data_IF_573625659594
#
_entry.id   IF_573625659594
#
_cell.length_a   1.000
_cell.length_b   1.000
_cell.length_c   1.000
_cell.angle_alpha   90.00
_cell.angle_beta   90.00
_cell.angle_gamma   90.00
#
_symmetry.space_group_name_H-M   'P 1'
#
loop_
_entity.id
_entity.type
_entity.pdbx_description
1 polymer ?
#
# COMPACT_ATOMS: atom_id res chain seq x y z
N UNK A 1 41.57 20.03 3.74
CA UNK A 1 40.99 20.34 4.93
C UNK A 1 39.64 20.98 4.02
N UNK A 2 38.21 20.35 4.23
CA UNK A 2 37.57 20.07 3.56
C UNK A 2 36.14 21.24 4.37
N UNK A 3 36.09 22.60 4.06
CA UNK A 3 35.45 23.42 4.85
C UNK A 3 33.72 22.92 4.91
N UNK A 4 33.25 22.68 5.39
CA UNK A 4 32.15 21.83 5.58
C UNK A 4 30.96 23.37 5.56
N UNK A 5 30.45 23.66 5.02
CA UNK A 5 29.60 24.76 4.69
C UNK A 5 28.32 25.09 6.23
N UNK A 6 28.23 25.49 7.12
CA UNK A 6 27.46 25.03 8.11
C UNK A 6 26.16 25.83 7.76
N UNK A 7 25.03 25.27 6.83
CA UNK A 7 24.18 25.73 5.87
C UNK A 7 22.86 24.69 6.21
N UNK A 8 21.71 24.78 6.34
CA UNK A 8 20.84 24.03 5.84
C UNK A 8 19.24 24.44 5.14
N UNK A 9 18.39 23.78 4.65
CA UNK A 9 17.48 24.11 3.89
C UNK A 9 16.93 24.53 4.86
N UNK A 10 15.97 26.14 4.26
CA UNK A 10 15.57 27.22 5.04
C UNK A 10 14.29 27.85 4.45
N UNK A 11 13.27 27.79 5.09
CA UNK A 11 11.79 28.30 4.71
C UNK A 11 12.10 30.23 5.14
N UNK A 12 12.32 31.01 4.61
CA UNK A 12 12.04 32.14 4.66
C UNK A 12 10.77 32.83 5.55
N UNK A 13 11.23 33.43 6.69
CA UNK A 13 10.20 34.11 7.97
C UNK A 13 9.40 35.01 7.59
N UNK A 14 9.60 35.94 6.34
CA UNK A 14 8.56 37.05 5.30
C UNK A 14 7.08 36.69 5.58
N UNK A 15 7.38 35.93 5.45
CA UNK A 15 5.26 35.84 4.77
C UNK A 15 5.33 34.28 5.33
N UNK A 16 3.72 33.82 5.35
CA UNK A 16 3.04 32.51 6.01
C UNK A 16 3.28 31.37 4.59
N UNK A 17 2.41 32.19 3.54
CA UNK A 17 2.40 31.70 1.91
C UNK A 17 3.43 32.31 0.94
N UNK A 18 3.91 31.21 0.14
CA UNK A 18 4.67 31.91 -1.30
C UNK A 18 5.95 32.03 -0.29
N UNK A 19 6.52 31.73 0.69
CA UNK A 19 8.05 31.73 1.41
C UNK A 19 9.00 31.26 0.38
N UNK A 20 10.08 31.71 0.20
CA UNK A 20 10.85 31.61 -0.81
C UNK A 20 11.91 30.36 0.33
N UNK A 21 12.36 29.15 -0.41
CA UNK A 21 13.66 28.01 -0.19
C UNK A 21 14.95 28.89 0.14
N UNK A 22 15.53 28.95 0.55
CA UNK A 22 17.18 29.30 0.95
C UNK A 22 17.96 28.76 1.29
N UNK A 23 19.07 28.89 1.10
CA UNK A 23 20.45 27.92 2.24
C UNK A 23 20.09 28.97 2.93
N UNK A 24 20.64 28.88 4.76
CA UNK A 24 20.85 29.58 5.87
C UNK A 24 21.59 29.03 7.07
N UNK A 25 22.02 29.79 7.44
CA UNK A 25 23.20 28.69 8.52
C UNK A 25 22.34 28.02 9.81
N UNK A 26 22.50 26.79 9.39
CA UNK A 26 22.34 25.54 10.31
C UNK A 26 22.41 25.45 11.95
N UNK A 27 21.04 26.22 12.28
CA UNK A 27 20.37 26.74 13.72
C UNK A 27 19.74 25.34 14.39
N UNK A 28 20.44 23.92 13.94
CA UNK A 28 19.53 22.53 14.57
C UNK A 28 17.93 22.68 15.16
N UNK A 29 17.29 23.71 15.30
CA UNK A 29 16.11 23.57 15.94
C UNK A 29 15.22 24.41 15.36
N UNK A 30 15.38 25.27 14.41
CA UNK A 30 14.34 26.12 14.10
C UNK A 30 13.43 25.34 13.30
N UNK A 31 12.23 25.80 13.57
CA UNK A 31 11.34 25.00 12.95
C UNK A 31 11.11 25.44 11.25
N UNK A 32 11.43 26.41 10.92
CA UNK A 32 11.41 26.68 9.91
C UNK A 32 12.69 26.03 8.70
N UNK A 33 13.60 25.26 9.31
CA UNK A 33 14.80 24.59 8.85
C UNK A 33 14.32 22.93 9.32
N UNK A 34 13.12 22.73 10.24
CA UNK A 34 12.80 21.14 9.66
C UNK A 34 12.15 20.79 9.01
N UNK A 35 12.29 19.73 8.09
CA UNK A 35 11.32 19.10 6.91
C UNK A 35 11.03 18.19 7.32
N UNK A 36 10.04 17.63 7.61
CA UNK A 36 9.48 16.18 7.26
C UNK A 36 9.14 15.50 5.92
N UNK A 37 9.87 14.59 5.54
CA UNK A 37 9.64 13.63 4.73
C UNK A 37 8.52 12.88 5.50
N UNK A 38 7.45 13.24 4.86
CA UNK A 38 5.97 12.32 4.78
C UNK A 38 6.52 11.40 3.98
N UNK A 39 6.46 9.69 4.08
CA UNK A 39 6.00 8.82 3.41
C UNK A 39 5.23 8.85 2.80
N UNK A 40 5.02 8.97 1.29
CA UNK A 40 4.00 8.73 0.63
C UNK A 40 3.57 7.29 0.66
N UNK A 41 2.36 6.89 0.91
CA UNK A 41 1.51 5.53 1.40
C UNK A 41 2.71 4.77 0.87
N UNK A 42 3.00 3.71 1.65
CA UNK A 42 3.96 2.86 2.09
C UNK A 42 3.30 1.94 1.20
N UNK A 43 2.97 1.49 0.31
CA UNK A 43 2.82 0.67 -0.77
C UNK A 43 4.21 0.04 -1.46
N UNK A 44 4.21 -0.88 -1.06
CA UNK A 44 5.46 -1.48 -1.47
C UNK A 44 6.03 -2.41 -2.50
N UNK A 45 5.96 -2.08 -4.12
CA UNK A 45 5.90 -3.16 -4.77
C UNK A 45 6.05 -4.29 -4.48
N UNK A 46 5.47 -5.29 -5.58
CA UNK A 46 4.99 -6.63 -5.05
C UNK A 46 4.64 -7.21 -3.89
N UNK A 47 3.99 -6.62 -2.60
CA UNK A 47 3.75 -6.31 -1.88
C UNK A 47 1.93 -5.96 -1.59
N UNK A 48 1.39 -7.66 -1.04
CA UNK A 48 -0.11 -8.11 -0.89
C UNK A 48 -0.54 -7.12 0.25
N UNK A 49 -2.24 -6.74 0.24
CA UNK A 49 -2.43 -6.17 1.02
C UNK A 49 -4.04 -6.82 1.11
N UNK A 50 -4.85 -6.24 2.00
CA UNK A 50 -6.13 -6.17 2.20
C UNK A 50 -6.42 -4.66 2.12
N UNK A 51 -7.25 -4.71 1.56
CA UNK A 51 -8.09 -2.79 1.50
C UNK A 51 -9.67 -2.96 2.05
N UNK A 52 -9.39 -1.86 3.40
CA UNK A 52 -10.81 -2.08 4.19
C UNK A 52 -11.28 -0.44 3.49
N UNK A 53 -12.35 -0.34 3.67
CA UNK A 53 -13.18 0.64 3.75
C UNK A 53 -13.25 1.64 4.53
N UNK A 54 -12.84 3.01 4.44
CA UNK A 54 -12.35 3.76 5.92
C UNK A 54 -14.10 3.96 6.55
N UNK A 55 -15.08 4.09 5.82
CA UNK A 55 -16.50 4.18 6.07
C UNK A 55 -17.17 2.91 6.58
N UNK A 56 -17.27 1.71 5.72
CA UNK A 56 -17.90 0.80 5.85
C UNK A 56 -17.37 -0.42 6.53
N UNK A 57 -16.03 -0.38 6.72
CA UNK A 57 -15.14 -1.54 7.07
C UNK A 57 -15.40 -2.19 6.50
N UNK A 58 -15.76 -2.79 5.43
CA UNK A 58 -15.97 -4.16 4.21
C UNK A 58 -14.81 -3.46 4.03
N UNK A 59 -13.47 -4.90 3.54
CA UNK A 59 -13.24 -4.96 2.29
C UNK A 59 -13.23 -5.35 0.78
N UNK A 60 -12.32 -4.49 0.04
CA UNK A 60 -12.37 -4.93 -1.46
C UNK A 60 -12.43 -6.77 -1.84
N UNK A 61 -13.64 -7.35 -2.07
CA UNK A 61 -13.73 -8.57 -2.21
C UNK A 61 -13.74 -9.16 -3.49
N UNK A 62 -12.97 -9.83 -4.16
CA UNK A 62 -13.18 -10.57 -5.64
C UNK A 62 -14.36 -11.40 -5.39
N UNK A 63 -15.53 -11.44 -6.00
CA UNK A 63 -16.45 -12.23 -5.62
C UNK A 63 -16.26 -13.48 -6.45
N UNK A 64 -16.41 -14.54 -4.84
CA UNK A 64 -16.07 -15.82 -4.88
C UNK A 64 -17.40 -16.45 -6.55
N UNK A 65 -18.19 -16.05 -6.23
CA UNK A 65 -19.47 -16.63 -6.89
C UNK A 65 -19.33 -16.90 -8.56
N UNK A 66 -18.38 -15.37 -8.79
CA UNK A 66 -18.21 -15.50 -10.71
C UNK A 66 -17.34 -15.14 -10.56
N UNK A 67 -16.08 -15.08 -9.83
CA UNK A 67 -14.51 -14.52 -10.26
C UNK A 67 -14.59 -13.49 -10.96
N UNK A 68 -15.47 -12.22 -10.79
CA UNK A 68 -15.24 -11.04 -11.65
C UNK A 68 -15.79 -9.77 -11.06
N UNK A 69 -17.02 -9.92 -10.53
CA UNK A 69 -17.55 -8.88 -9.74
C UNK A 69 -16.56 -8.20 -8.57
N UNK A 70 -16.37 -7.16 -8.66
CA UNK A 70 -15.65 -6.08 -7.35
C UNK A 70 -16.66 -5.88 -6.18
N UNK A 71 -16.77 -6.45 -4.78
CA UNK A 71 -17.75 -5.84 -4.33
C UNK A 71 -16.93 -5.73 -2.85
N UNK A 72 -17.57 -4.44 -2.22
CA UNK A 72 -17.23 -4.91 -0.44
C UNK A 72 -17.62 -6.08 0.09
N UNK A 73 -17.30 -6.85 0.76
CA UNK A 73 -17.56 -8.03 1.67
C UNK A 73 -16.77 -7.98 3.07
N UNK A 74 -17.32 -8.54 4.11
CA UNK A 74 -16.37 -8.61 5.54
C UNK A 74 -15.61 -9.13 5.44
N UNK A 75 -14.16 -8.62 6.13
CA UNK A 75 -13.00 -8.71 6.20
C UNK A 75 -12.74 -10.11 6.70
N UNK A 76 -12.04 -11.17 5.99
CA UNK A 76 -11.86 -12.16 6.04
C UNK A 76 -10.77 -12.62 5.60
N UNK A 77 -9.85 -14.11 5.44
CA UNK A 77 -8.31 -14.31 5.23
C UNK A 77 -8.00 -14.93 4.48
N UNK A 78 -9.25 -15.22 2.71
CA UNK A 78 -9.50 -15.84 2.43
C UNK A 78 -8.65 -15.06 0.70
N UNK A 79 -8.10 -15.96 0.11
CA UNK A 79 -7.12 -14.96 -1.36
C UNK A 79 -8.31 -14.24 -2.28
N UNK A 80 -9.32 -13.77 -2.52
CA UNK A 80 -10.86 -13.40 -3.06
C UNK A 80 -10.31 -11.90 -2.35
N UNK A 81 -9.70 -11.65 -1.25
CA UNK A 81 -9.14 -10.14 -0.57
C UNK A 81 -8.18 -9.37 -0.08
N UNK A 82 -6.95 -10.59 -1.01
CA UNK A 82 -5.35 -10.34 -1.18
C UNK A 82 -5.45 -9.53 -2.45
N UNK A 83 -4.71 -8.54 -2.45
CA UNK A 83 -4.13 -7.77 -3.78
C UNK A 83 -2.96 -7.82 -3.84
N UNK A 84 -1.92 -7.82 -4.74
CA UNK A 84 -0.77 -7.43 -5.08
C UNK A 84 -0.19 -6.35 -6.06
N UNK A 85 -0.06 -5.10 -4.70
CA UNK A 85 0.53 -4.13 -5.78
C UNK A 85 1.70 -4.14 -6.66
N UNK A 86 1.64 -3.83 -7.53
CA UNK A 86 2.46 -4.10 -8.93
C UNK A 86 3.08 -2.76 -9.31
N UNK A 87 3.97 -2.39 -8.97
CA UNK A 87 4.69 -0.78 -9.82
C UNK A 87 4.75 -0.69 -11.43
N UNK A 88 4.37 0.36 -11.91
CA UNK A 88 4.27 -0.03 -13.36
C UNK A 88 5.76 0.69 -13.72
N UNK A 89 6.35 0.24 -15.05
CA UNK A 89 7.53 -0.28 -15.32
C UNK A 89 8.29 1.44 -15.39
N UNK A 90 7.35 2.70 -15.68
CA UNK A 90 7.45 3.82 -16.02
C UNK A 90 7.46 5.08 -13.94
N UNK A 91 6.99 3.64 -13.53
CA UNK A 91 7.24 4.35 -11.81
C UNK A 91 5.67 5.13 -12.24
N UNK A 92 4.97 5.44 -13.26
CA UNK A 92 3.51 6.37 -12.81
C UNK A 92 2.39 5.95 -12.38
N UNK A 93 2.30 4.89 -12.04
CA UNK A 93 1.30 4.21 -11.60
C UNK A 93 1.36 3.19 -10.94
N UNK A 94 0.26 2.27 -10.97
CA UNK A 94 -0.04 0.91 -10.02
C UNK A 94 -0.89 -0.26 -10.61
N UNK A 95 -0.50 -1.45 -11.19
CA UNK A 95 -1.56 -2.18 -10.72
C UNK A 95 -2.02 -3.10 -9.99
N UNK A 96 -3.17 -3.64 -9.86
CA UNK A 96 -3.23 -4.52 -8.33
C UNK A 96 -3.93 -5.48 -8.89
N UNK A 97 -3.49 -6.65 -8.39
CA UNK A 97 -3.43 -8.18 -9.19
C UNK A 97 -4.02 -8.82 -8.15
N UNK A 98 -5.05 -9.29 -8.09
CA UNK A 98 -5.86 -10.80 -7.24
C UNK A 98 -5.24 -11.62 -7.47
N UNK A 99 -4.70 -11.92 -6.22
CA UNK A 99 -4.00 -13.33 -5.52
C UNK A 99 -5.00 -14.50 -5.82
N UNK A 100 -6.13 -14.79 -6.32
CA UNK A 100 -7.03 -16.07 -6.52
C UNK A 100 -7.10 -16.34 -7.61
N UNK A 101 -7.27 -15.01 -8.80
CA UNK A 101 -7.07 -15.52 -10.25
C UNK A 101 -6.59 -14.98 -11.06
N UNK A 102 -5.04 -14.05 -11.02
CA UNK A 102 -4.48 -13.54 -11.53
C UNK A 102 -5.02 -12.58 -12.60
N UNK A 103 -6.27 -12.13 -11.91
CA UNK A 103 -6.60 -10.77 -12.71
C UNK A 103 -6.07 -9.67 -12.18
N UNK A 104 -6.58 -8.43 -12.35
CA UNK A 104 -6.22 -7.18 -11.92
C UNK A 104 -8.04 -6.15 -11.76
N UNK A 105 -7.30 -6.01 -10.61
CA UNK A 105 -8.65 -4.42 -10.65
C UNK A 105 -8.80 -3.53 -11.72
N UNK A 106 -9.85 -3.44 -12.17
CA UNK A 106 -10.11 -2.62 -13.30
C UNK A 106 -11.52 -2.11 -13.76
N UNK A 107 -11.66 -1.56 -15.09
CA UNK A 107 -13.03 -1.30 -15.39
C UNK A 107 -13.11 -1.67 -16.53
N UNK A 108 -14.40 -2.01 -17.74
CA UNK A 108 -14.81 -1.68 -18.89
C UNK A 108 -15.12 -0.71 -19.45
N UNK A 109 -14.85 0.00 -20.44
CA UNK A 109 -15.10 1.17 -21.18
C UNK A 109 -14.43 2.50 -20.38
N UNK A 110 -14.97 3.66 -20.77
CA UNK A 110 -14.61 5.20 -19.94
C UNK A 110 -15.21 5.09 -19.03
N UNK A 111 -14.35 5.86 -18.21
CA UNK A 111 -14.43 6.39 -16.60
C UNK A 111 -15.52 7.08 -16.32
N UNK A 112 -16.77 7.02 -15.81
CA UNK A 112 -17.82 8.00 -15.34
C UNK A 112 -18.35 7.14 -13.98
N UNK A 113 -18.97 8.19 -13.49
CA UNK A 113 -19.49 7.63 -12.10
C UNK A 113 -20.79 6.60 -12.21
N UNK A 114 -20.72 5.30 -11.41
CA UNK A 114 -21.42 4.67 -11.45
C UNK A 114 -20.77 3.42 -12.27
N UNK A 115 -20.23 3.51 -12.89
CA UNK A 115 -19.07 2.68 -13.45
C UNK A 115 -18.60 1.29 -12.75
N UNK A 116 -18.66 -0.12 -13.04
CA UNK A 116 -18.52 -0.65 -11.89
C UNK A 116 -16.76 -1.14 -11.78
N UNK A 117 -16.36 -1.44 -10.47
CA UNK A 117 -14.99 -1.85 -10.77
C UNK A 117 -15.56 -3.80 -10.96
N UNK A 118 -14.00 -3.92 -11.91
CA UNK A 118 -13.95 -5.56 -11.84
C UNK A 118 -13.33 -6.34 -11.92
N UNK A 119 -12.95 -7.36 -12.49
CA UNK A 119 -11.46 -8.45 -12.62
C UNK A 119 -11.52 -7.95 -14.27
N UNK A 120 -10.27 -7.83 -14.36
CA UNK A 120 -10.03 -7.73 -15.59
C UNK A 120 -8.47 -8.36 -16.43
N UNK A 121 -8.69 -9.10 -17.18
CA UNK A 121 -7.34 -9.56 -17.72
C UNK A 121 -5.99 -8.88 -17.97
N UNK A 122 -6.31 -8.12 -18.53
CA UNK A 122 -5.10 -6.85 -18.93
C UNK A 122 -4.70 -6.21 -17.33
N UNK A 123 -3.55 -5.54 -17.14
CA UNK A 123 -2.92 -4.57 -16.18
C UNK A 123 -4.04 -3.32 -16.24
N UNK A 124 -4.30 -2.72 -15.22
CA UNK A 124 -5.43 -1.86 -15.02
C UNK A 124 -4.44 -0.32 -14.50
N UNK A 125 -3.94 0.13 -15.24
CA UNK A 125 -3.44 1.48 -14.74
C UNK A 125 -3.89 2.11 -13.65
N UNK A 126 -3.59 2.17 -12.23
CA UNK A 126 -4.07 3.30 -11.53
C UNK A 126 -3.10 4.25 -10.61
N UNK A 127 -3.51 5.53 -10.16
CA UNK A 127 -2.91 6.43 -9.58
C UNK A 127 -3.11 5.88 -7.78
N UNK A 128 -2.14 6.49 -7.33
CA UNK A 128 -2.37 6.07 -5.92
C UNK A 128 -2.26 7.35 -5.05
N UNK A 129 -2.64 7.93 -4.17
CA UNK A 129 -2.69 9.06 -3.27
C UNK A 129 -3.11 8.83 -2.11
N UNK A 130 -2.16 9.55 -1.05
CA UNK A 130 -2.59 9.68 0.28
C UNK A 130 -3.59 10.02 0.49
N UNK A 131 -4.70 9.84 1.73
CA UNK A 131 -6.02 9.86 2.20
C UNK A 131 -5.51 11.57 2.05
N UNK A 132 -6.85 12.25 1.54
CA UNK A 132 -6.84 13.78 1.90
C UNK A 132 -7.75 14.18 2.82
N UNK A 133 -8.80 13.08 3.13
CA UNK A 133 -9.83 12.90 4.34
C UNK A 133 -9.09 13.06 5.66
N UNK A 134 -9.73 14.18 6.55
CA UNK A 134 -9.40 14.46 7.76
C UNK A 134 -9.74 13.07 8.35
N UNK A 135 -9.03 12.69 9.25
CA UNK A 135 -8.95 11.16 10.35
C UNK A 135 -9.52 9.72 9.66
N UNK A 136 -9.32 9.87 8.47
CA UNK A 136 -9.47 8.77 7.54
C UNK A 136 -7.98 8.30 7.15
N UNK A 137 -7.05 6.91 7.76
CA UNK A 137 -5.75 6.79 7.55
C UNK A 137 -6.20 5.56 6.40
N UNK A 138 -5.03 5.97 5.39
CA UNK A 138 -5.49 5.13 4.07
C UNK A 138 -4.93 5.59 2.58
N UNK A 139 -5.45 5.25 1.66
CA UNK A 139 -5.33 5.51 0.00
C UNK A 139 -6.64 5.67 -0.65
N UNK A 140 -6.26 6.80 -1.86
CA UNK A 140 -7.06 6.90 -2.47
C UNK A 140 -6.58 6.30 -3.97
N UNK A 141 -7.54 5.59 -4.57
CA UNK A 141 -7.57 5.06 -5.88
C UNK A 141 -7.80 5.13 -6.90
N UNK A 142 -7.36 5.71 -7.59
CA UNK A 142 -7.98 6.46 -9.22
C UNK A 142 -7.71 6.10 -10.25
N UNK A 143 -8.60 6.01 -11.51
CA UNK A 143 -8.23 5.43 -12.82
C UNK A 143 -7.11 6.53 -13.65
N UNK A 144 -5.78 6.14 -13.71
CA UNK A 144 -4.61 6.61 -14.02
C UNK A 144 -4.93 8.14 -15.24
N UNK A 145 -4.71 9.28 -14.66
CA UNK A 145 -4.89 10.86 -15.19
C UNK A 145 -6.30 11.02 -15.46
N UNK A 146 -7.01 10.30 -14.23
CA UNK A 146 -8.56 10.97 -14.33
C UNK A 146 -8.87 11.72 -12.67
N UNK A 147 -9.82 12.12 -12.45
CA UNK A 147 -10.08 12.25 -10.78
C UNK A 147 -11.80 11.48 -10.34
N UNK A 148 -11.51 10.00 -10.77
CA UNK A 148 -12.96 8.86 -10.70
C UNK A 148 -11.62 7.87 -9.64
N UNK A 149 -12.56 7.86 -8.56
CA UNK A 149 -12.02 7.05 -7.65
C UNK A 149 -12.35 6.28 -7.21
N UNK A 150 -12.22 4.75 -6.91
CA UNK A 150 -12.96 4.00 -5.98
C UNK A 150 -13.78 4.43 -4.97
N UNK A 151 -14.89 3.75 -5.34
CA UNK A 151 -16.14 4.39 -4.35
C UNK A 151 -16.77 2.99 -3.79
N UNK A 152 -17.05 3.02 -2.40
CA UNK A 152 -17.96 2.20 -1.95
C UNK A 152 -19.32 2.52 -1.65
N UNK A 153 -20.51 2.97 -1.72
CA UNK A 153 -21.58 3.77 -1.67
C UNK A 153 -22.38 3.14 -0.43
N UNK A 154 -22.35 2.04 -0.10
CA UNK A 154 -22.54 0.88 0.74
C UNK A 154 -21.89 0.16 1.61
N UNK A 155 -22.98 -0.69 2.08
CA UNK A 155 -22.19 -1.71 3.21
C UNK A 155 -22.53 -3.60 2.60
N UNK A 156 -21.95 -4.81 3.73
CA UNK A 156 -21.54 -5.58 2.35
C UNK A 156 -22.25 -6.00 1.53
N UNK A 157 -21.94 -6.89 0.40
CA UNK A 157 -22.60 -7.23 -0.71
C UNK A 157 -22.71 -6.27 -1.73
N UNK A 158 -22.15 -5.01 -1.65
CA UNK A 158 -22.49 -3.72 -2.43
C UNK A 158 -20.84 -3.47 -3.54
N UNK A 159 -21.69 -3.43 -4.93
CA UNK A 159 -20.43 -3.41 -5.79
C UNK A 159 -19.83 -2.06 -5.48
N UNK A 160 -18.28 -2.35 -5.76
CA UNK A 160 -17.45 -1.17 -5.60
C UNK A 160 -17.60 -0.61 -7.35
N UNK A 161 -17.53 0.64 -7.27
CA UNK A 161 -17.40 1.60 -8.87
C UNK A 161 -17.10 2.84 -8.78
N UNK A 162 -16.95 3.15 -9.37
CA UNK A 162 -15.95 4.58 -10.06
C UNK A 162 -17.28 5.57 -9.33
N UNK A 163 -16.27 6.76 -9.13
CA UNK A 163 -17.20 8.22 -8.52
C UNK A 163 -15.87 9.06 -8.52
N UNK A 164 -16.49 10.77 -8.59
CA UNK A 164 -15.82 11.53 -8.69
C UNK A 164 -15.08 11.96 -7.06
N UNK A 165 -13.46 11.63 -7.31
CA UNK A 165 -13.35 12.41 -6.15
C UNK A 165 -13.80 13.25 -5.22
N UNK A 166 -14.03 13.14 -4.13
CA UNK A 166 -14.28 14.23 -3.23
C UNK A 166 -13.63 13.93 -2.13
N UNK A 167 -14.67 14.68 -0.66
CA UNK A 167 -13.80 14.74 0.45
C UNK A 167 -15.00 13.22 1.58
N UNK A 168 -15.17 12.14 0.66
CA UNK A 168 -15.88 11.55 1.55
C UNK A 168 -14.64 10.00 1.54
N UNK A 169 -14.75 9.66 3.28
CA UNK A 169 -14.18 8.13 3.41
C UNK A 169 -14.83 7.01 2.94
N UNK A 170 -15.71 7.14 1.93
CA UNK A 170 -16.05 5.86 1.39
C UNK A 170 -15.22 5.74 0.40
N UNK A 171 -14.26 6.54 0.31
CA UNK A 171 -13.60 6.72 -1.19
C UNK A 171 -12.15 6.34 -0.76
N UNK A 172 -11.61 5.72 0.54
CA UNK A 172 -10.24 6.18 1.52
C UNK A 172 -10.18 4.65 1.92
N UNK A 173 -9.16 3.48 1.59
CA UNK A 173 -8.65 2.47 2.06
C UNK A 173 -7.61 2.12 2.74
N UNK A 174 -7.81 1.92 3.79
CA UNK A 174 -6.67 1.25 5.00
C UNK A 174 -6.78 -0.21 4.08
N UNK A 175 -4.99 -0.17 4.29
CA UNK A 175 -4.40 -0.89 4.09
C UNK A 175 -3.86 -1.71 5.36
N UNK A 176 -3.95 -3.08 5.21
CA UNK A 176 -2.79 -4.70 6.00
C UNK A 176 -2.33 -5.25 4.90
N UNK A 177 -0.92 -4.58 5.01
CA UNK A 177 -0.42 -5.92 4.77
C UNK A 177 -0.68 -7.09 4.77
N UNK A 178 -0.35 -7.90 4.27
CA UNK A 178 -0.99 -10.02 3.89
C UNK A 178 0.78 -10.18 4.04
N UNK A 179 1.14 -11.26 4.52
CA UNK A 179 2.31 -11.58 4.64
C UNK A 179 2.37 -12.79 3.45
N UNK A 180 2.47 -12.66 2.30
CA UNK A 180 2.30 -14.19 1.48
C UNK A 180 3.05 -15.26 1.73
N UNK A 181 2.33 -15.91 1.57
CA UNK A 181 2.85 -17.25 2.04
C UNK A 181 3.76 -18.12 2.16
N UNK A 182 4.52 -17.57 0.57
CA UNK A 182 5.90 -17.62 -0.05
C UNK A 182 7.10 -16.97 0.94
N UNK A 183 6.62 -15.92 1.59
CA UNK A 183 7.80 -15.45 2.63
C UNK A 183 7.60 -15.71 3.85
N UNK A 184 7.05 -17.05 4.40
CA UNK A 184 7.23 -17.74 5.38
C UNK A 184 8.22 -19.11 4.81
N UNK A 185 9.51 -18.23 5.17
CA UNK A 185 10.72 -19.20 5.74
C UNK A 185 10.27 -20.21 6.59
N UNK A 186 9.54 -21.02 6.73
CA UNK A 186 9.18 -22.19 7.40
C UNK A 186 10.87 -22.29 8.29
N UNK A 187 11.10 -21.67 9.39
CA UNK A 187 11.73 -22.26 10.64
C UNK A 187 11.81 -23.50 10.90
N UNK A 188 11.38 -24.38 10.93
CA UNK A 188 11.48 -25.45 12.06
C UNK A 188 12.46 -25.36 12.77
N UNK A 189 11.97 -25.07 14.22
CA UNK A 189 12.74 -24.82 15.60
C UNK A 189 12.86 -26.29 15.99
N UNK A 190 13.57 -27.19 15.60
CA UNK A 190 14.09 -28.44 16.12
C UNK A 190 15.01 -28.18 18.09
N UNK A 191 13.94 -28.79 18.34
CA UNK A 191 14.51 -28.88 19.81
C UNK A 191 14.94 -30.02 20.19
N UNK A 192 16.62 -29.99 19.79
CA UNK A 192 17.85 -31.41 20.19
C UNK A 192 17.76 -31.05 21.49
N UNK A 193 17.13 -32.15 22.32
CA UNK A 193 17.51 -32.34 24.13
C UNK A 193 18.84 -32.61 23.50
N UNK A 194 20.30 -32.03 24.10
CA UNK A 194 20.80 -32.55 24.33
C UNK A 194 21.19 -33.62 25.38
N UNK A 195 21.68 -35.03 24.91
CA UNK A 195 21.45 -36.08 25.64
C UNK A 195 23.11 -36.11 25.82
N UNK A 196 23.23 -36.84 27.53
CA UNK A 196 24.26 -36.05 28.87
C UNK A 196 25.35 -36.59 28.30
N UNK A 197 25.95 -36.46 26.70
CA UNK A 197 27.27 -37.48 26.48
C UNK A 197 28.19 -36.42 25.74
N UNK A 198 28.24 -34.87 25.56
CA UNK A 198 28.80 -33.97 25.09
C UNK A 198 29.70 -32.94 25.99
N UNK A 199 30.48 -33.19 26.74
CA UNK A 199 31.59 -32.58 26.92
C UNK A 199 32.80 -32.68 25.87
N UNK A 200 33.22 -31.42 25.25
CA UNK A 200 34.12 -31.19 23.97
C UNK A 200 34.00 -30.67 23.13
N UNK A 201 34.31 -29.38 23.49
CA UNK A 201 35.58 -28.72 22.02
C UNK A 201 34.46 -28.12 20.73
N UNK A 202 34.19 -26.46 20.98
CA UNK A 202 34.09 -25.40 19.79
C UNK A 202 32.74 -25.11 18.98
N UNK A 203 31.61 -23.96 19.22
CA UNK A 203 30.57 -24.27 18.53
C UNK A 203 30.97 -23.45 17.03
N UNK A 204 31.01 -24.07 16.34
CA UNK A 204 31.42 -23.29 14.41
C UNK A 204 29.98 -24.23 14.09
N UNK A 205 28.55 -23.65 14.39
CA UNK A 205 27.48 -23.66 13.72
C UNK A 205 27.83 -23.20 11.80
N UNK A 206 28.03 -24.17 11.23
CA UNK A 206 27.97 -24.16 9.61
C UNK A 206 26.32 -24.28 9.46
N UNK A 207 25.61 -23.16 8.80
CA UNK A 207 24.38 -23.16 8.51
C UNK A 207 24.36 -23.94 6.77
N UNK A 208 23.56 -24.97 6.69
CA UNK A 208 23.59 -25.42 4.93
C UNK A 208 21.90 -24.92 4.94
N UNK A 209 21.76 -24.44 3.72
CA UNK A 209 20.10 -24.43 3.05
C UNK A 209 20.44 -25.89 2.48
N UNK A 210 19.04 -26.75 2.92
CA UNK A 210 18.88 -27.68 1.67
C UNK A 210 17.76 -26.95 0.68
N UNK A 211 18.22 -27.88 -0.65
CA UNK A 211 17.44 -27.09 -2.04
C UNK A 211 17.02 -28.71 -2.42
N UNK A 212 15.22 -28.19 -2.02
CA UNK A 212 14.17 -29.62 -2.48
C UNK A 212 14.06 -29.40 -3.59
#
# INVERSE_FOLDING_TARGET
MVYGTNFSLDLSKDKLNHRKIQLWENLGHAANQIWALSERASIKDQHTYRLKNCRGGTAIDLSGNDNHSIIGFTPHDGSNQAWTFQRDGDQTGWFIKSCRTEKYLGIEGNPKNGLAVIAVSNPFKWDIEDSDVKNAKGIRILVHGTNFSLDLSASDHTKIQLWGSGAGDNQIWELTERVSIEDQHIYSLENRQRGPEDQGTDPKACFHPMIV
#
